data_IF_523862629890
#
_entry.id   IF_523862629890
#
_cell.length_a   1.000
_cell.length_b   1.000
_cell.length_c   1.000
_cell.angle_alpha   90.00
_cell.angle_beta   90.00
_cell.angle_gamma   90.00
#
_symmetry.space_group_name_H-M   'P 1'
#
loop_
_entity.id
_entity.type
_entity.pdbx_description
1 polymer ?
#
# COMPACT_ATOMS: atom_id res chain seq x y z
N UNK A 1 2.74 -3.23 -2.95
CA UNK A 1 3.52 -2.27 -2.39
C UNK A 1 5.22 -2.56 -2.06
N UNK A 2 5.78 -1.76 -1.80
CA UNK A 2 7.02 -1.93 -1.68
C UNK A 2 7.88 -1.42 -0.60
N UNK A 3 8.87 -1.42 0.10
CA UNK A 3 8.85 -0.80 0.98
C UNK A 3 9.91 0.16 1.19
N UNK A 4 9.67 0.79 -0.47
CA UNK A 4 10.09 2.24 -0.76
C UNK A 4 9.20 2.93 -1.73
N UNK A 5 8.51 2.80 -1.38
CA UNK A 5 6.85 3.21 -2.11
C UNK A 5 6.62 4.28 -0.97
N UNK A 6 6.70 4.58 0.03
CA UNK A 6 6.61 5.60 1.54
C UNK A 6 7.58 7.00 1.22
N UNK A 7 8.69 6.16 0.72
CA UNK A 7 9.82 7.57 0.23
C UNK A 7 9.84 8.00 -0.97
N UNK A 8 9.22 7.56 -1.81
CA UNK A 8 8.92 8.45 -3.15
C UNK A 8 7.83 9.39 -2.89
N UNK A 9 8.03 10.72 -3.45
CA UNK A 9 7.30 11.27 -3.68
C UNK A 9 5.78 11.30 -4.46
N UNK A 10 6.11 10.89 -5.30
CA UNK A 10 5.17 10.58 -6.57
C UNK A 10 3.75 9.63 -5.93
N UNK A 11 4.55 8.13 -5.86
CA UNK A 11 3.87 7.48 -4.74
C UNK A 11 2.72 8.19 -3.83
N UNK A 12 3.28 8.82 -2.63
CA UNK A 12 2.53 9.53 -2.03
C UNK A 12 1.94 10.64 -2.37
N UNK A 13 2.22 11.44 -3.23
CA UNK A 13 0.88 12.34 -4.03
C UNK A 13 0.00 11.36 -4.56
N UNK A 14 -0.02 10.42 -5.10
CA UNK A 14 -1.01 9.28 -5.75
C UNK A 14 -2.02 8.56 -4.82
N UNK A 15 -1.38 8.25 -3.53
CA UNK A 15 -2.02 7.91 -2.29
C UNK A 15 -2.89 9.47 -1.85
N UNK A 16 -2.41 10.09 -1.22
CA UNK A 16 -2.85 11.82 -1.26
C UNK A 16 -4.14 11.94 -1.92
N UNK A 17 -4.25 11.86 -3.38
CA UNK A 17 -5.10 12.44 -4.12
C UNK A 17 -6.43 11.39 -4.14
N UNK A 18 -6.03 10.22 -4.15
CA UNK A 18 -7.20 9.41 -3.73
C UNK A 18 -8.32 9.87 -3.30
N UNK A 19 -7.49 9.89 -1.58
CA UNK A 19 -8.15 10.51 -0.41
C UNK A 19 -8.96 12.07 -0.38
N UNK A 20 -8.56 12.85 -1.22
CA UNK A 20 -8.67 14.30 -1.45
C UNK A 20 -9.97 13.98 -2.43
N UNK A 21 -9.75 13.02 -3.62
CA UNK A 21 -11.22 13.45 -4.23
C UNK A 21 -11.84 12.01 -3.78
N UNK A 22 -11.98 11.71 -2.93
CA UNK A 22 -13.34 10.69 -2.46
C UNK A 22 -13.78 11.66 -1.31
N UNK A 23 -13.04 12.48 -0.75
CA UNK A 23 -13.89 13.58 0.19
C UNK A 23 -14.26 14.51 -0.71
N UNK A 24 -14.18 15.04 -1.84
CA UNK A 24 -14.56 16.07 -2.58
C UNK A 24 -15.85 15.02 -3.46
N UNK A 25 -16.25 13.94 -3.01
CA UNK A 25 -17.88 13.39 -3.54
C UNK A 25 -17.30 12.97 -4.80
N UNK A 26 -15.77 12.91 -5.50
CA UNK A 26 -15.95 12.63 -6.94
C UNK A 26 -15.55 11.54 -7.01
N UNK A 27 -15.39 10.32 -6.15
CA UNK A 27 -15.09 8.87 -6.46
C UNK A 27 -15.58 8.03 -5.07
N UNK A 28 -15.94 6.93 -5.54
CA UNK A 28 -16.26 5.58 -4.48
C UNK A 28 -15.02 5.40 -3.28
N UNK A 29 -15.50 5.66 -2.29
CA UNK A 29 -13.91 4.60 -1.31
C UNK A 29 -13.22 3.11 -2.10
N UNK A 30 -12.24 3.85 -2.19
CA UNK A 30 -11.48 2.59 -2.61
C UNK A 30 -10.69 2.22 -1.58
N UNK A 31 -11.03 0.44 -1.66
CA UNK A 31 -10.22 0.21 -0.37
C UNK A 31 -8.82 -0.33 -1.15
N UNK A 32 -7.90 0.33 0.02
CA UNK A 32 -6.37 0.14 -0.51
C UNK A 32 -6.02 -0.78 0.20
N UNK A 33 -5.93 -2.14 -1.30
CA UNK A 33 -5.03 -3.63 -0.91
C UNK A 33 -4.05 -4.36 -1.91
N UNK A 34 -3.20 -4.36 -0.61
CA UNK A 34 -1.62 -4.36 -1.27
C UNK A 34 -1.68 -5.72 -1.90
N UNK A 35 -0.94 -5.72 -3.27
CA UNK A 35 -0.99 -6.92 -4.50
C UNK A 35 -0.75 -8.24 -3.82
N UNK A 36 0.28 -8.14 -2.78
CA UNK A 36 0.51 -9.08 -1.65
C UNK A 36 -1.00 -10.38 -1.48
N UNK A 37 -1.88 -9.26 -0.96
CA UNK A 37 -3.22 -9.66 -0.37
C UNK A 37 -3.87 -10.50 -1.52
N UNK A 38 -3.66 -9.73 -2.47
CA UNK A 38 -4.48 -10.41 -3.71
C UNK A 38 -3.99 -11.64 -3.73
N UNK A 39 -2.56 -11.83 -4.09
CA UNK A 39 -1.41 -12.98 -4.03
C UNK A 39 -1.80 -13.85 -2.92
N UNK A 40 -1.75 -13.66 -2.07
CA UNK A 40 -2.50 -15.15 -1.01
C UNK A 40 -3.67 -15.43 -1.37
N UNK A 41 -5.00 -14.71 -1.87
CA UNK A 41 -6.10 -15.04 -1.35
C UNK A 41 -5.89 -15.66 -3.26
N UNK A 42 -5.61 -15.80 -4.16
CA UNK A 42 -5.75 -16.47 -5.31
C UNK A 42 -4.87 -17.66 -5.18
N UNK A 43 -3.54 -17.33 -4.69
CA UNK A 43 -3.20 -19.06 -4.05
C UNK A 43 -3.93 -19.69 -3.27
N UNK A 44 -4.50 -19.10 -2.10
CA UNK A 44 -5.64 -19.76 -1.50
C UNK A 44 -6.99 -20.28 -2.20
N UNK A 45 -7.64 -19.39 -3.25
CA UNK A 45 -8.32 -20.38 -3.60
C UNK A 45 -8.06 -21.28 -5.25
N UNK A 46 -7.05 -20.86 -5.64
CA UNK A 46 -5.89 -22.32 -6.38
C UNK A 46 -5.96 -23.62 -5.50
N UNK A 47 -5.55 -23.66 -4.54
CA UNK A 47 -5.14 -24.60 -3.89
C UNK A 47 -6.06 -25.52 -3.29
N UNK A 48 -6.93 -24.61 -2.87
CA UNK A 48 -8.35 -25.49 -2.07
C UNK A 48 -9.38 -25.93 -4.10
N UNK A 49 -9.17 -25.40 -4.81
CA UNK A 49 -9.28 -26.42 -5.98
C UNK A 49 -8.89 -27.23 -6.15
N UNK A 50 -7.64 -27.63 -6.64
CA UNK A 50 -6.19 -27.94 -6.67
C UNK A 50 -6.39 -29.71 -5.34
N UNK A 51 -6.27 -29.09 -4.07
CA UNK A 51 -6.72 -30.18 -3.52
C UNK A 51 -7.92 -30.88 -3.53
N UNK A 52 -9.04 -30.30 -3.71
CA UNK A 52 -10.22 -30.71 -4.04
C UNK A 52 -10.39 -31.73 -4.93
N UNK A 53 -9.82 -31.02 -6.41
CA UNK A 53 -9.58 -32.05 -7.51
C UNK A 53 -8.87 -33.50 -6.93
N UNK A 54 -7.64 -32.97 -6.18
CA UNK A 54 -6.63 -34.38 -6.41
C UNK A 54 -7.59 -35.54 -5.01
N UNK A 55 -8.28 -34.97 -4.00
CA UNK A 55 -8.66 -35.75 -3.36
C UNK A 55 -9.94 -36.51 -4.46
N UNK A 56 -10.80 -35.84 -5.30
CA UNK A 56 -11.72 -36.45 -5.80
C UNK A 56 -11.25 -37.33 -6.79
N UNK A 57 -9.82 -37.49 -7.63
CA UNK A 57 -9.63 -38.12 -8.66
C UNK A 57 -8.66 -39.20 -7.76
N UNK A 58 -8.16 -39.56 -6.46
CA UNK A 58 -7.01 -40.49 -5.70
C UNK A 58 -7.37 -40.69 -4.62
N UNK A 59 -8.77 -39.57 -3.76
CA UNK A 59 -8.88 -40.19 -2.49
C UNK A 59 -9.47 -41.85 -2.40
N UNK A 60 -9.48 -42.97 -3.23
CA UNK A 60 -9.90 -44.10 -3.27
C UNK A 60 -9.00 -44.85 -2.99
N UNK A 61 -7.64 -44.39 -3.34
CA UNK A 61 -6.15 -45.09 -2.92
C UNK A 61 -5.11 -44.76 -2.36
N UNK A 62 -5.11 -45.33 -1.38
CA UNK A 62 -4.71 -45.59 0.12
C UNK A 62 -3.58 -45.48 -0.31
N UNK A 63 -2.34 -45.79 -1.00
CA UNK A 63 -1.22 -45.30 -1.76
C UNK A 63 -0.84 -44.36 -1.99
N UNK A 64 -1.51 -42.68 -2.31
CA UNK A 64 -1.16 -41.42 -2.85
C UNK A 64 -1.08 -40.82 -1.71
N UNK A 65 -2.06 -41.06 -0.53
CA UNK A 65 -2.35 -40.59 0.81
C UNK A 65 -0.90 -39.76 1.44
N UNK A 66 -0.15 -40.68 1.61
CA UNK A 66 1.27 -39.84 2.30
C UNK A 66 1.78 -38.96 1.23
N UNK A 67 2.10 -39.18 -0.21
CA UNK A 67 2.51 -37.97 -1.03
C UNK A 67 2.07 -37.18 -1.19
N UNK A 68 0.22 -36.80 -0.93
CA UNK A 68 -0.43 -36.17 -1.28
C UNK A 68 -0.31 -35.14 0.17
N UNK A 69 -0.17 -35.80 1.18
CA UNK A 69 -0.39 -35.34 2.65
C UNK A 69 1.04 -34.12 2.76
N UNK A 70 2.50 -34.64 1.74
CA UNK A 70 3.66 -34.35 1.77
C UNK A 70 3.56 -32.99 1.00
N UNK A 71 3.02 -33.14 -0.14
CA UNK A 71 2.71 -31.94 -1.26
C UNK A 71 1.76 -30.99 -0.40
N UNK A 72 0.65 -31.44 0.23
CA UNK A 72 0.33 -30.20 1.13
C UNK A 72 0.89 -30.09 2.27
N UNK A 73 1.53 -30.59 3.34
CA UNK A 73 2.28 -29.72 4.18
C UNK A 73 3.22 -28.86 3.63
N UNK A 74 4.65 -28.92 2.48
CA UNK A 74 5.31 -27.93 1.69
C UNK A 74 4.46 -27.14 1.51
N UNK A 75 3.25 -27.26 0.59
CA UNK A 75 2.55 -26.05 0.07
C UNK A 75 2.55 -25.02 1.31
N UNK A 76 1.57 -25.28 2.32
CA UNK A 76 1.34 -24.61 3.29
C UNK A 76 2.44 -23.82 4.29
N UNK A 77 3.52 -24.50 4.08
CA UNK A 77 4.93 -24.10 4.82
C UNK A 77 5.50 -22.91 3.68
N UNK A 78 5.51 -23.29 2.67
CA UNK A 78 6.20 -21.96 1.21
C UNK A 78 4.98 -20.87 1.49
N UNK A 79 3.48 -21.08 1.84
CA UNK A 79 2.94 -19.90 2.09
C UNK A 79 2.99 -19.09 3.22
N UNK A 80 3.29 -19.80 4.20
CA UNK A 80 3.22 -18.86 5.83
C UNK A 80 4.76 -18.49 5.14
N UNK A 81 5.69 -18.85 4.49
CA UNK A 81 6.87 -17.98 4.26
C UNK A 81 6.73 -17.04 3.78
N UNK A 82 5.91 -17.14 2.58
CA UNK A 82 5.74 -15.62 1.53
C UNK A 82 4.74 -14.53 2.75
N UNK A 83 3.94 -15.05 3.57
CA UNK A 83 2.64 -14.06 4.45
C UNK A 83 3.71 -13.49 5.15
N UNK A 84 4.52 -14.20 5.57
CA UNK A 84 5.46 -14.02 7.06
C UNK A 84 5.85 -12.23 6.26
N UNK A 85 6.54 -12.55 4.96
CA UNK A 85 7.20 -11.49 4.03
C UNK A 85 6.36 -9.97 4.19
N UNK A 86 4.60 -10.33 3.88
CA UNK A 86 3.86 -9.55 3.41
C UNK A 86 3.75 -9.22 5.08
N UNK A 87 3.36 -9.77 6.29
CA UNK A 87 3.09 -9.39 7.62
C UNK A 87 4.20 -8.51 8.22
N UNK A 88 5.76 -8.48 7.88
CA UNK A 88 6.63 -7.61 7.99
C UNK A 88 6.71 -6.52 7.01
N UNK A 89 6.08 -5.94 6.20
CA UNK A 89 6.00 -5.32 5.32
C UNK A 89 4.86 -4.21 5.81
N UNK A 90 3.13 -5.44 5.99
CA UNK A 90 2.25 -4.22 7.14
C UNK A 90 2.10 -3.86 8.04
N UNK A 91 3.55 -4.87 8.74
CA UNK A 91 3.68 -4.24 10.52
C UNK A 91 4.49 -2.73 10.29
N UNK A 92 5.38 -2.81 9.32
CA UNK A 92 5.97 -1.59 9.00
C UNK A 92 5.60 -0.02 8.49
N UNK A 93 4.43 -0.60 8.15
CA UNK A 93 3.37 0.50 6.88
C UNK A 93 3.41 1.56 7.90
N UNK A 94 2.09 1.44 8.96
CA UNK A 94 2.36 2.58 9.85
C UNK A 94 3.77 3.56 10.33
N UNK A 95 4.91 2.95 10.76
CA UNK A 95 6.02 3.53 11.04
C UNK A 95 5.94 4.44 10.01
N UNK A 96 6.41 3.95 8.59
CA UNK A 96 6.50 4.75 7.08
C UNK A 96 5.93 5.91 7.00
N UNK A 97 4.34 5.36 7.32
CA UNK A 97 3.81 6.64 7.41
C UNK A 97 3.73 7.78 8.41
N UNK A 98 4.02 7.19 9.12
CA UNK A 98 4.13 8.56 10.41
C UNK A 98 5.61 9.00 10.11
N UNK A 99 6.33 8.40 9.91
CA UNK A 99 7.60 8.96 9.52
C UNK A 99 7.73 9.64 8.50
N UNK A 100 6.73 9.64 7.64
CA UNK A 100 6.81 10.45 6.12
C UNK A 100 6.95 11.73 6.06
N UNK A 101 7.70 12.53 5.78
CA UNK A 101 7.83 13.90 5.61
C UNK A 101 8.06 14.15 4.11
N UNK A 102 7.15 14.86 3.57
CA UNK A 102 7.45 15.63 2.09
C UNK A 102 8.35 15.97 1.84
N UNK A 103 9.47 17.21 2.83
CA UNK A 103 10.71 17.31 2.68
C UNK A 103 11.81 16.64 2.94
N UNK A 104 11.67 14.88 3.40
CA UNK A 104 12.36 14.08 3.31
C UNK A 104 12.02 12.85 2.12
N UNK A 105 11.25 13.22 1.16
CA UNK A 105 10.89 11.85 0.34
C UNK A 105 11.91 12.71 -0.96
N UNK A 106 12.18 11.60 -1.61
CA UNK A 106 13.22 11.08 -3.15
C UNK A 106 11.97 11.91 -4.15
N UNK A 107 12.44 12.77 -4.70
CA UNK A 107 11.64 13.35 -5.69
C UNK A 107 13.21 13.11 -6.89
N UNK A 108 12.52 12.13 -8.18
CA UNK A 108 13.15 12.47 -9.24
C UNK A 108 13.85 13.37 -9.86
N UNK A 109 13.16 14.96 -10.34
CA UNK A 109 13.80 16.19 -10.50
C UNK A 109 15.10 16.07 -9.69
N UNK A 110 14.83 16.02 -8.68
CA UNK A 110 16.49 16.12 -7.30
C UNK A 110 17.34 15.37 -7.49
N UNK A 111 17.33 14.21 -7.78
CA UNK A 111 18.18 13.33 -8.29
C UNK A 111 19.00 13.39 -9.80
N UNK A 112 18.14 14.24 -10.56
CA UNK A 112 18.92 14.90 -11.66
C UNK A 112 19.51 15.90 -11.52
N UNK A 113 19.44 16.44 -10.33
CA UNK A 113 19.82 17.98 -9.72
C UNK A 113 18.91 19.21 -10.45
N UNK A 114 17.67 19.18 -11.21
CA UNK A 114 16.55 19.77 -11.90
C UNK A 114 17.15 20.09 -13.26
N UNK A 115 17.76 18.77 -13.32
CA UNK A 115 18.14 19.14 -15.18
C UNK A 115 18.63 17.95 -15.83
N UNK A 116 17.53 18.02 -17.02
CA UNK A 116 17.74 16.91 -18.04
C UNK A 116 18.72 16.44 -18.87
N UNK A 117 19.01 14.93 -20.04
CA UNK A 117 20.23 15.23 -20.12
C UNK A 117 20.81 15.95 -21.38
N UNK A 118 19.37 16.64 -21.77
CA UNK A 118 20.01 17.18 -23.21
C UNK A 118 20.56 19.25 -22.36
N UNK A 119 20.27 19.38 -20.93
CA UNK A 119 20.83 20.55 -20.54
C UNK A 119 19.35 21.22 -19.82
N UNK A 120 18.66 21.13 -20.09
CA UNK A 120 16.82 21.74 -20.27
C UNK A 120 16.38 21.88 -18.79
N UNK A 121 16.83 22.71 -17.77
CA UNK A 121 16.22 22.97 -16.75
C UNK A 121 14.60 22.46 -16.85
N UNK A 122 14.13 21.82 -15.18
CA UNK A 122 12.90 20.93 -15.02
C UNK A 122 12.26 21.87 -13.61
N UNK A 123 11.44 21.88 -13.52
CA UNK A 123 10.55 22.63 -12.33
C UNK A 123 10.60 21.19 -11.31
N UNK A 124 10.55 21.56 -10.29
CA UNK A 124 10.57 20.73 -8.96
C UNK A 124 9.32 20.20 -8.67
N UNK A 125 9.23 18.62 -8.69
CA UNK A 125 7.84 17.88 -8.87
C UNK A 125 7.42 18.22 -7.18
N UNK A 126 8.32 18.72 -6.18
CA UNK A 126 7.61 19.29 -5.10
C UNK A 126 6.96 20.11 -4.94
N UNK A 127 7.12 21.16 -5.74
CA UNK A 127 6.32 22.96 -5.69
C UNK A 127 5.49 22.70 -6.30
N UNK A 128 5.33 21.35 -7.68
CA UNK A 128 4.48 21.22 -8.21
C UNK A 128 3.11 20.73 -7.42
N UNK A 129 3.83 19.01 -6.90
CA UNK A 129 2.63 18.79 -5.81
C UNK A 129 1.56 19.38 -4.60
N UNK A 130 3.00 20.00 -4.14
CA UNK A 130 2.56 20.72 -3.38
C UNK A 130 1.85 22.25 -3.74
N UNK A 131 1.61 22.88 -4.57
CA UNK A 131 0.39 23.78 -5.26
C UNK A 131 -0.52 22.78 -5.85
N UNK A 132 -0.23 22.00 -5.85
CA UNK A 132 -1.87 20.87 -6.78
C UNK A 132 -2.47 20.49 -5.46
N UNK A 133 -2.02 20.26 -4.19
CA UNK A 133 -2.40 19.81 -3.20
C UNK A 133 -2.94 20.92 -2.54
N UNK A 134 -2.34 21.68 -2.41
CA UNK A 134 -2.86 23.23 -1.54
C UNK A 134 -4.08 23.38 -2.44
N UNK A 135 -4.31 23.51 -4.21
CA UNK A 135 -5.21 24.11 -4.67
C UNK A 135 -6.87 23.13 -4.41
N UNK A 136 -6.33 21.83 -4.11
CA UNK A 136 -7.41 21.11 -4.20
C UNK A 136 -7.96 21.11 -2.20
N UNK A 137 -6.85 21.16 -1.64
CA UNK A 137 -7.76 21.31 -0.22
C UNK A 137 -8.14 23.11 -0.06
N UNK A 138 -7.79 24.30 -1.13
CA UNK A 138 -8.60 25.18 -1.01
C UNK A 138 -10.32 25.17 -1.56
N UNK A 139 -9.83 24.01 -2.38
CA UNK A 139 -11.53 23.70 -2.78
C UNK A 139 -12.11 23.18 -1.91
N UNK A 140 -11.59 22.65 -1.05
CA UNK A 140 -13.01 21.44 -0.36
C UNK A 140 -12.90 22.10 1.22
N UNK A 141 -11.97 22.99 1.72
CA UNK A 141 -11.91 24.24 2.60
C UNK A 141 -12.46 25.44 2.82
N UNK A 142 -14.00 25.43 3.33
CA UNK A 142 -14.88 26.35 2.87
C UNK A 142 -14.42 27.80 3.68
N UNK A 143 -12.65 28.14 3.91
CA UNK A 143 -11.97 28.89 4.88
C UNK A 143 -10.74 28.99 4.45
N UNK A 144 -10.17 30.31 3.75
CA UNK A 144 -9.23 30.46 3.35
C UNK A 144 -7.72 30.89 4.00
N UNK A 145 -7.58 29.94 4.40
CA UNK A 145 -6.02 29.70 5.44
C UNK A 145 -4.75 29.25 4.95
N UNK A 146 -3.85 30.19 4.45
CA UNK A 146 -2.75 30.07 3.88
C UNK A 146 -2.06 28.74 4.18
N UNK A 147 -2.24 27.52 3.89
CA UNK A 147 -1.68 25.98 4.69
C UNK A 147 -0.36 26.31 4.39
N UNK A 148 0.44 25.78 5.35
CA UNK A 148 2.19 25.98 5.45
C UNK A 148 2.08 24.12 4.63
N UNK A 149 3.58 23.96 4.59
CA UNK A 149 3.82 22.90 3.70
C UNK A 149 3.72 21.83 4.99
N UNK A 150 4.28 22.26 5.99
CA UNK A 150 4.09 21.69 7.52
C UNK A 150 3.00 21.09 7.58
N UNK A 151 1.91 22.23 7.63
CA UNK A 151 0.21 21.73 8.25
C UNK A 151 -0.07 20.92 7.21
N UNK A 152 0.08 20.90 5.62
CA UNK A 152 -0.46 19.88 4.74
C UNK A 152 0.38 18.31 5.04
N UNK A 153 1.50 18.63 5.44
CA UNK A 153 2.16 17.00 5.89
C UNK A 153 1.79 16.46 6.99
N UNK A 154 1.65 17.29 8.10
CA UNK A 154 0.80 16.61 8.78
C UNK A 154 -0.55 16.00 8.65
N UNK A 155 -1.39 16.62 8.08
CA UNK A 155 -2.96 16.68 7.49
C UNK A 155 -2.55 15.19 6.60
N UNK A 156 -1.75 14.99 5.69
CA UNK A 156 -1.69 14.07 5.25
C UNK A 156 -1.30 12.52 5.71
N UNK A 157 -0.37 12.89 6.54
CA UNK A 157 -0.04 11.90 7.88
C UNK A 157 -0.78 11.26 8.90
N UNK A 158 -1.94 12.47 8.84
CA UNK A 158 -3.04 12.24 10.20
C UNK A 158 -3.78 11.32 9.12
N UNK A 159 -4.43 11.42 7.80
CA UNK A 159 -5.29 11.06 7.08
C UNK A 159 -5.14 9.54 6.28
N UNK A 160 -4.06 9.49 6.31
CA UNK A 160 -3.43 8.31 5.93
C UNK A 160 -3.36 7.52 6.85
N UNK A 161 -3.05 7.96 8.04
CA UNK A 161 -2.84 7.06 9.10
C UNK A 161 -4.23 6.46 9.18
N UNK A 162 -5.12 7.46 9.62
CA UNK A 162 -6.61 6.93 9.83
C UNK A 162 -7.04 5.77 8.64
N UNK A 163 -6.96 5.84 7.63
CA UNK A 163 -7.21 4.74 6.44
C UNK A 163 -6.25 3.76 6.48
N UNK A 164 -5.32 3.63 7.18
CA UNK A 164 -4.25 2.43 7.23
C UNK A 164 -4.29 1.77 8.80
N UNK A 165 -4.77 2.34 9.72
CA UNK A 165 -4.76 2.13 10.95
C UNK A 165 -5.83 0.74 10.92
N UNK A 166 -7.27 0.23 10.55
CA UNK A 166 -8.02 -1.06 10.02
C UNK A 166 -6.92 -1.98 9.30
N UNK A 167 -5.88 -1.71 9.06
CA UNK A 167 -5.12 -2.77 8.36
C UNK A 167 -3.94 -2.94 9.26
N UNK A 168 -3.49 -1.82 9.93
CA UNK A 168 -2.71 -2.38 11.11
C UNK A 168 -3.28 -3.40 12.22
N UNK A 169 -4.54 -2.96 12.57
CA UNK A 169 -5.07 -4.03 14.03
C UNK A 169 -5.34 -4.94 13.26
N UNK A 170 -5.79 -5.32 12.08
CA UNK A 170 -5.75 -6.62 11.49
C UNK A 170 -3.98 -7.39 11.30
N UNK A 171 -3.04 -6.96 11.65
CA UNK A 171 -1.63 -7.43 11.79
C UNK A 171 -1.42 -7.61 13.35
N UNK A 172 -2.04 -7.10 14.11
CA UNK A 172 -1.29 -7.21 15.60
C UNK A 172 -2.49 -8.08 16.09
N UNK A 173 -3.61 -8.82 15.67
CA UNK A 173 -4.68 -9.70 16.43
C UNK A 173 -5.56 -8.67 16.84
N UNK A 174 -5.35 -7.37 17.16
CA UNK A 174 -6.49 -6.81 18.41
C UNK A 174 -7.55 -6.71 17.33
N UNK A 175 -8.21 -6.91 18.35
CA UNK A 175 -9.58 -7.99 17.83
C UNK A 175 -10.22 -6.32 18.11
N UNK A 176 -10.77 -4.97 17.48
CA UNK A 176 -11.27 -3.51 17.92
C UNK A 176 -12.78 -4.11 18.31
N UNK A 177 -12.94 -3.11 19.43
CA UNK A 177 -14.01 -3.34 20.49
C UNK A 177 -15.55 -3.19 19.44
#
# INVERSE_FOLDING_TARGET
WSPRYFSRLWCMFEVASWFLREKLGQRRANIFMPLHLAGVLVYMTLYIHTFNLLLTVFGEQFYHVPMLGAVDILSEWLLMLHSQKLMRDLRELPRQVREFSIDAAQCGCCNLGHRLPDGTEIPCDRELILESLGGWMAQGASSGTDLSTTALSELLSERISEHFTPLASLSSGAVVP
#
